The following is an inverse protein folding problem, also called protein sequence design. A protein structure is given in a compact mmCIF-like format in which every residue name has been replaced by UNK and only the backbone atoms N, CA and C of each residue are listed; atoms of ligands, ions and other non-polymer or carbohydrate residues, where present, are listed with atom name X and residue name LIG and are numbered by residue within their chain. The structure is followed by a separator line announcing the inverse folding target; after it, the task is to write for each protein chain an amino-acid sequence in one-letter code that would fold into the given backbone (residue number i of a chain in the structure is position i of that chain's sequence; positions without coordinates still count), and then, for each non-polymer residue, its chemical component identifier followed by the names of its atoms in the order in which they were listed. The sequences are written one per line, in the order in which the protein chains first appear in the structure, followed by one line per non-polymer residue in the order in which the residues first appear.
data_IF_273965463953
#
_entry.id   IF_273965463953
#
_cell.length_a   1.000
_cell.length_b   1.000
_cell.length_c   1.000
_cell.angle_alpha   90.00
_cell.angle_beta   90.00
_cell.angle_gamma   90.00
#
_symmetry.space_group_name_H-M   'P 1'
#
loop_
_entity.id
_entity.type
_entity.pdbx_description
1 polymer ?
#
# COMPACT_ATOMS: atom_id res chain seq x y z
N UNK A 1 -70.55 89.79 28.48
CA UNK A 1 -70.15 89.62 29.90
C UNK A 1 -69.76 87.94 30.11
N UNK A 2 -68.54 87.90 29.90
CA UNK A 2 -68.36 86.39 30.14
C UNK A 2 -68.35 85.93 31.40
N UNK A 3 -69.24 84.93 31.56
CA UNK A 3 -68.98 84.41 32.80
C UNK A 3 -68.15 83.65 34.26
N UNK A 4 -67.10 84.26 34.87
CA UNK A 4 -66.20 83.71 35.55
C UNK A 4 -66.50 82.57 36.01
N UNK A 5 -67.70 81.73 36.28
CA UNK A 5 -67.62 80.57 36.76
C UNK A 5 -67.32 79.32 35.64
N UNK A 6 -67.75 80.06 34.86
CA UNK A 6 -67.13 79.21 33.17
C UNK A 6 -65.82 78.53 33.13
N UNK A 7 -65.41 79.99 33.46
CA UNK A 7 -63.50 80.20 33.00
C UNK A 7 -62.80 78.68 34.43
N UNK A 8 -63.07 78.86 35.53
CA UNK A 8 -62.51 78.00 36.87
C UNK A 8 -62.92 76.61 35.82
N UNK A 9 -64.00 76.25 35.46
CA UNK A 9 -64.12 74.43 35.19
C UNK A 9 -63.89 74.24 34.18
N UNK A 10 -63.34 75.21 32.67
CA UNK A 10 -62.34 74.84 32.12
C UNK A 10 -61.44 74.72 32.39
N UNK A 11 -60.52 75.55 33.34
CA UNK A 11 -59.13 75.54 33.62
C UNK A 11 -58.58 74.08 34.38
N UNK A 12 -59.67 74.01 35.54
CA UNK A 12 -59.65 72.63 36.08
C UNK A 12 -59.74 71.10 34.96
N UNK A 13 -60.85 71.79 33.87
CA UNK A 13 -60.74 70.33 32.85
C UNK A 13 -59.42 70.03 32.05
N UNK A 14 -58.55 71.14 31.81
CA UNK A 14 -57.13 71.47 31.24
C UNK A 14 -56.32 70.62 31.79
N UNK A 15 -56.32 70.90 33.31
CA UNK A 15 -55.50 70.63 34.25
C UNK A 15 -55.63 68.71 34.31
N UNK A 16 -56.80 68.39 34.63
CA UNK A 16 -56.93 67.04 34.66
C UNK A 16 -56.86 66.11 33.22
N UNK A 17 -56.96 66.52 32.01
CA UNK A 17 -56.35 66.07 30.88
C UNK A 17 -54.96 66.15 30.98
N UNK A 18 -54.20 67.11 30.91
CA UNK A 18 -53.15 66.67 30.88
C UNK A 18 -52.43 66.08 31.88
N UNK A 19 -53.13 65.75 33.41
CA UNK A 19 -52.24 65.09 34.24
C UNK A 19 -52.60 63.04 33.59
N UNK A 20 -53.88 63.55 32.89
CA UNK A 20 -54.27 62.04 32.05
C UNK A 20 -53.26 61.49 31.34
N UNK A 21 -53.11 62.77 29.94
CA UNK A 21 -52.25 62.39 29.23
C UNK A 21 -50.43 61.99 29.80
N UNK A 22 -50.22 62.55 30.59
CA UNK A 22 -48.98 62.45 31.24
C UNK A 22 -48.56 60.78 32.19
N UNK A 23 -49.38 60.80 32.11
CA UNK A 23 -49.82 59.78 33.18
C UNK A 23 -50.06 58.29 32.21
N UNK A 24 -50.68 58.41 31.14
CA UNK A 24 -50.70 57.72 29.79
C UNK A 24 -49.47 57.76 29.50
N UNK A 25 -48.67 58.58 28.91
CA UNK A 25 -47.03 58.56 28.50
C UNK A 25 -46.18 57.73 29.21
N UNK A 26 -46.08 58.01 30.08
CA UNK A 26 -45.84 57.49 31.33
C UNK A 26 -45.75 55.86 31.38
N UNK A 27 -46.95 55.52 30.94
CA UNK A 27 -47.06 53.77 31.36
C UNK A 27 -46.92 53.32 29.81
N UNK A 28 -47.08 54.26 29.05
CA UNK A 28 -46.69 53.45 28.01
C UNK A 28 -44.99 53.53 27.87
N UNK A 29 -44.06 54.58 28.59
CA UNK A 29 -42.24 54.41 28.88
C UNK A 29 -41.98 53.34 29.59
N UNK A 30 -43.17 52.62 30.48
CA UNK A 30 -42.47 51.69 31.38
C UNK A 30 -42.69 49.71 30.62
N UNK A 31 -44.06 49.97 29.69
CA UNK A 31 -44.12 49.44 28.81
C UNK A 31 -43.60 48.73 28.18
N UNK A 32 -42.30 49.79 27.41
CA UNK A 32 -41.16 49.75 26.28
C UNK A 32 -40.45 49.51 27.22
N UNK A 33 -39.96 49.23 28.29
CA UNK A 33 -38.89 49.47 29.28
C UNK A 33 -38.71 47.71 29.39
N UNK A 34 -39.81 47.11 29.54
CA UNK A 34 -40.01 45.59 29.79
C UNK A 34 -39.82 45.14 28.48
N UNK A 35 -40.23 45.53 27.51
CA UNK A 35 -40.27 44.85 26.15
C UNK A 35 -38.56 45.00 25.49
N UNK A 36 -37.66 45.84 26.63
CA UNK A 36 -36.34 46.39 26.00
C UNK A 36 -35.27 44.98 26.35
N UNK A 37 -36.21 44.34 27.50
CA UNK A 37 -35.15 43.58 28.61
C UNK A 37 -35.61 42.11 28.14
N UNK A 38 -36.24 42.06 27.33
CA UNK A 38 -36.97 40.12 27.07
C UNK A 38 -35.88 39.76 25.55
N UNK A 39 -34.74 40.87 25.35
CA UNK A 39 -34.10 40.63 23.68
C UNK A 39 -32.40 40.49 24.16
N UNK A 40 -32.21 40.23 25.28
CA UNK A 40 -30.54 39.71 25.77
C UNK A 40 -30.52 38.85 26.49
N UNK A 41 -29.85 37.80 25.79
CA UNK A 41 -29.32 36.44 25.81
C UNK A 41 -28.88 36.51 27.33
N UNK A 42 -29.09 35.55 28.04
CA UNK A 42 -28.95 35.30 29.67
C UNK A 42 -27.49 35.17 29.38
N UNK A 43 -26.74 36.20 29.85
CA UNK A 43 -24.89 36.36 29.79
C UNK A 43 -24.25 34.72 29.80
N UNK A 44 -23.82 34.11 28.86
CA UNK A 44 -22.83 33.56 28.75
C UNK A 44 -21.77 34.46 28.17
N UNK A 45 -20.82 35.20 29.53
CA UNK A 45 -20.12 35.72 29.28
C UNK A 45 -18.55 34.74 28.58
N UNK A 46 -18.88 34.56 27.53
CA UNK A 46 -17.96 34.08 26.52
C UNK A 46 -17.22 34.94 25.91
N UNK A 47 -15.81 35.04 26.02
CA UNK A 47 -14.46 35.81 26.32
C UNK A 47 -14.70 35.71 24.47
N UNK A 48 -14.66 36.75 23.64
CA UNK A 48 -14.34 37.01 21.93
C UNK A 48 -13.12 36.24 22.21
N UNK A 49 -11.98 36.19 22.70
CA UNK A 49 -10.99 35.63 22.42
C UNK A 49 -11.37 33.93 22.64
N UNK A 50 -12.04 32.84 22.92
CA UNK A 50 -12.73 32.22 23.55
C UNK A 50 -13.64 31.59 22.10
N UNK A 51 -14.31 32.89 21.45
CA UNK A 51 -15.20 32.63 20.50
C UNK A 51 -14.28 32.50 19.17
N UNK A 52 -13.57 33.15 19.09
CA UNK A 52 -11.89 32.78 17.77
C UNK A 52 -11.09 32.32 18.16
N UNK A 53 -10.86 31.42 19.34
CA UNK A 53 -9.76 30.39 19.72
C UNK A 53 -10.98 28.98 19.12
N UNK A 54 -12.52 29.06 19.44
CA UNK A 54 -13.03 28.22 19.00
C UNK A 54 -13.55 27.85 17.60
N UNK A 55 -13.57 29.41 16.43
CA UNK A 55 -13.97 29.53 15.67
C UNK A 55 -12.80 29.40 14.42
N UNK A 56 -11.38 29.30 15.26
CA UNK A 56 -10.53 28.52 14.95
C UNK A 56 -9.99 26.87 14.62
N UNK A 57 -10.62 26.35 15.25
CA UNK A 57 -10.45 24.80 15.45
C UNK A 57 -11.94 24.41 14.69
N UNK A 58 -13.10 25.04 14.88
CA UNK A 58 -14.47 24.55 14.03
C UNK A 58 -15.43 25.49 13.22
N UNK A 59 -15.66 24.83 12.21
CA UNK A 59 -16.34 25.71 10.96
C UNK A 59 -17.64 24.53 10.60
N UNK A 60 -18.41 24.99 10.28
CA UNK A 60 -19.62 24.42 9.08
C UNK A 60 -19.47 23.05 8.95
N UNK A 61 -18.07 22.89 8.47
CA UNK A 61 -17.85 21.53 7.63
C UNK A 61 -16.53 21.07 8.36
N UNK A 62 -15.55 21.68 8.57
CA UNK A 62 -14.37 21.45 9.26
C UNK A 62 -13.96 21.56 10.69
N UNK A 63 -13.30 20.14 11.75
CA UNK A 63 -12.28 20.62 12.52
C UNK A 63 -10.91 20.83 12.35
N UNK A 64 -10.44 20.94 12.56
CA UNK A 64 -8.67 21.73 12.72
C UNK A 64 -8.59 20.91 13.89
N UNK A 65 -7.60 20.13 14.08
CA UNK A 65 -7.47 19.38 15.41
C UNK A 65 -5.69 19.56 14.67
N UNK A 66 -5.21 20.12 15.68
CA UNK A 66 -3.73 19.84 15.36
C UNK A 66 -3.03 18.89 16.29
N UNK A 67 -3.28 18.44 17.58
CA UNK A 67 -3.08 17.39 18.16
C UNK A 67 -4.11 16.65 18.50
N UNK A 68 -4.41 15.27 18.23
CA UNK A 68 -5.27 14.40 18.86
C UNK A 68 -5.02 13.42 19.76
N UNK A 69 -5.24 13.69 21.20
CA UNK A 69 -4.62 12.69 22.13
C UNK A 69 -6.22 11.89 22.16
N UNK A 70 -6.05 10.67 21.56
CA UNK A 70 -7.37 10.05 22.11
C UNK A 70 -6.23 8.69 23.59
N UNK A 71 -6.94 9.21 24.28
CA UNK A 71 -7.31 8.60 25.58
C UNK A 71 -8.31 7.23 25.76
N UNK A 72 -8.00 6.59 24.86
CA UNK A 72 -8.69 5.33 24.82
C UNK A 72 -8.75 4.20 23.62
N UNK A 73 -9.19 2.84 23.60
CA UNK A 73 -8.99 1.95 22.41
C UNK A 73 -9.57 2.89 21.24
N UNK A 74 -8.56 3.46 20.04
CA UNK A 74 -8.88 3.81 18.99
C UNK A 74 -8.90 2.57 18.39
N UNK A 75 -10.40 2.56 17.85
CA UNK A 75 -11.05 1.41 16.99
C UNK A 75 -10.54 1.86 15.84
N UNK A 76 -9.70 2.44 15.12
CA UNK A 76 -10.10 2.90 13.78
C UNK A 76 -8.92 1.99 13.12
N UNK A 77 -8.34 1.10 13.69
CA UNK A 77 -7.36 -0.13 13.29
C UNK A 77 -7.71 -1.49 14.09
N UNK A 78 -8.40 -2.54 13.92
CA UNK A 78 -8.54 -3.86 14.33
C UNK A 78 -7.27 -4.41 14.85
N UNK A 79 -7.43 -4.94 16.18
CA UNK A 79 -6.31 -5.85 16.53
C UNK A 79 -6.18 -6.58 15.87
N UNK A 80 -4.91 -7.48 15.45
CA UNK A 80 -3.72 -7.91 14.39
C UNK A 80 -3.86 -7.35 13.14
N UNK A 81 -4.17 -6.36 12.62
CA UNK A 81 -3.99 -5.50 11.90
C UNK A 81 -2.05 -5.51 11.47
N UNK A 82 -1.93 -6.05 10.08
CA UNK A 82 -0.31 -5.89 9.93
C UNK A 82 -0.44 -4.52 9.16
N UNK A 83 0.81 -3.63 9.29
CA UNK A 83 1.38 -2.44 8.35
C UNK A 83 2.84 -2.83 8.27
N UNK A 84 2.97 -2.59 6.82
CA UNK A 84 4.62 -1.67 6.46
C UNK A 84 4.54 -0.70 7.41
N UNK A 85 6.04 -0.25 8.17
CA UNK A 85 6.35 0.36 8.80
C UNK A 85 7.73 1.22 8.50
N UNK A 86 8.32 2.28 8.15
CA UNK A 86 9.62 2.52 7.65
C UNK A 86 9.78 3.32 9.22
N UNK A 87 11.03 2.80 10.03
CA UNK A 87 11.73 3.53 10.93
C UNK A 87 12.48 4.40 10.74
N UNK A 88 12.15 5.94 11.10
CA UNK A 88 13.01 7.27 11.16
C UNK A 88 14.70 6.81 11.56
N UNK A 89 14.65 6.10 12.77
CA UNK A 89 15.61 6.17 13.70
C UNK A 89 16.46 4.59 13.49
N UNK A 90 17.64 4.51 13.62
CA UNK A 90 18.65 3.19 13.74
C UNK A 90 17.96 2.40 15.22
N UNK A 91 17.52 3.26 16.15
CA UNK A 91 17.73 2.75 17.42
C UNK A 91 16.22 2.03 17.44
N UNK A 92 15.03 2.03 16.26
CA UNK A 92 13.66 1.85 16.20
C UNK A 92 13.13 0.51 17.15
N UNK A 93 13.87 -0.40 17.00
CA UNK A 93 13.59 -1.75 18.10
C UNK A 93 13.47 -0.93 19.46
N UNK A 94 13.59 0.02 19.96
CA UNK A 94 13.21 0.10 21.41
C UNK A 94 11.86 1.40 21.12
N UNK A 95 11.66 1.91 20.19
CA UNK A 95 10.74 3.36 19.47
C UNK A 95 9.72 2.33 18.77
N UNK A 96 9.37 1.14 18.98
CA UNK A 96 8.14 0.52 18.38
C UNK A 96 6.69 1.54 18.80
N UNK A 97 5.61 1.66 17.62
CA UNK A 97 4.59 2.43 18.38
C UNK A 97 4.17 1.87 19.24
N UNK A 98 3.64 2.79 20.37
CA UNK A 98 2.65 2.01 21.50
C UNK A 98 1.56 1.23 21.30
N UNK A 99 1.48 -0.05 21.26
CA UNK A 99 0.20 -0.83 21.01
C UNK A 99 0.42 -1.27 19.46
N UNK A 100 1.65 -1.92 19.47
CA UNK A 100 2.12 -2.41 18.27
C UNK A 100 2.99 -3.37 18.62
N UNK A 101 3.52 -4.33 18.23
CA UNK A 101 5.04 -5.65 18.33
C UNK A 101 5.04 -5.91 16.65
N UNK A 102 6.29 -5.93 16.90
CA UNK A 102 6.90 -6.72 15.24
C UNK A 102 6.58 -8.21 15.02
N UNK A 103 6.17 -8.31 14.04
CA UNK A 103 6.04 -9.05 13.16
C UNK A 103 6.84 -10.37 13.04
N UNK A 104 8.01 -10.99 14.17
CA UNK A 104 8.53 -11.98 13.99
C UNK A 104 8.93 -13.29 14.52
N UNK A 105 7.15 -13.44 14.76
CA UNK A 105 7.17 -14.74 15.57
C UNK A 105 6.63 -14.97 17.28
N UNK A 106 7.49 -13.70 17.70
CA UNK A 106 6.92 -13.34 19.15
C UNK A 106 5.66 -12.99 19.59
N UNK A 107 5.14 -12.94 20.44
CA UNK A 107 3.66 -12.73 20.80
C UNK A 107 2.30 -12.79 20.39
N UNK A 108 2.81 -14.17 19.55
CA UNK A 108 1.77 -14.54 18.76
C UNK A 108 1.61 -13.97 17.34
N UNK A 109 2.63 -13.17 16.88
CA UNK A 109 2.38 -12.63 15.28
C UNK A 109 2.95 -13.35 14.71
N UNK A 110 2.78 -13.61 13.17
CA UNK A 110 3.26 -14.15 12.18
C UNK A 110 4.63 -13.76 11.99
N UNK A 111 5.89 -14.35 11.78
CA UNK A 111 7.07 -14.17 11.42
C UNK A 111 7.12 -13.71 9.85
N UNK A 112 7.28 -12.20 9.58
CA UNK A 112 7.20 -12.03 8.41
C UNK A 112 8.42 -11.19 7.90
N UNK A 113 9.75 -11.45 8.52
CA UNK A 113 11.22 -10.80 8.35
C UNK A 113 11.66 -12.17 6.99
N UNK A 114 11.68 -11.22 6.07
CA UNK A 114 12.36 -11.21 4.26
C UNK A 114 11.22 -12.29 3.81
N UNK A 115 9.69 -12.03 4.03
CA UNK A 115 8.48 -12.08 3.00
C UNK A 115 7.59 -11.19 2.52
N UNK A 116 7.33 -11.96 1.10
CA UNK A 116 6.31 -11.03 0.76
C UNK A 116 4.58 -11.21 0.86
N UNK A 117 4.19 -10.32 1.34
CA UNK A 117 2.56 -10.77 1.74
C UNK A 117 1.66 -10.95 0.40
N UNK A 118 1.23 -12.56 0.30
CA UNK A 118 0.52 -12.81 -0.27
C UNK A 118 -1.09 -13.13 0.20
N UNK A 119 -2.19 -12.55 -0.96
CA UNK A 119 -3.33 -12.71 -0.08
C UNK A 119 -4.19 -13.96 0.16
N UNK A 120 -4.78 -14.40 0.77
CA UNK A 120 -5.37 -15.85 1.29
C UNK A 120 -6.64 -15.85 0.26
N UNK A 121 -6.79 -17.33 -0.10
CA UNK A 121 -7.88 -17.66 -0.91
C UNK A 121 -7.69 -17.85 -1.94
N UNK A 122 -8.43 -17.88 -3.13
CA UNK A 122 -8.31 -18.75 -4.41
C UNK A 122 -9.21 -17.80 -5.50
N UNK A 123 -7.94 -16.76 -5.97
CA UNK A 123 -8.47 -15.92 -7.19
C UNK A 123 -9.08 -16.99 -8.64
N UNK A 124 -9.68 -16.27 -9.62
CA UNK A 124 -9.56 -16.63 -10.84
C UNK A 124 -8.77 -17.20 -11.55
N UNK A 125 -8.79 -18.58 -11.58
CA UNK A 125 -7.58 -19.31 -12.37
C UNK A 125 -6.22 -19.10 -11.45
N UNK A 126 -5.96 -19.17 -10.33
CA UNK A 126 -4.78 -19.15 -9.56
C UNK A 126 -5.08 -20.31 -8.37
N UNK A 127 -4.36 -20.71 -7.87
CA UNK A 127 -3.83 -21.89 -6.83
C UNK A 127 -4.41 -21.33 -5.58
N UNK A 128 -5.31 -21.93 -4.62
CA UNK A 128 -5.89 -21.67 -3.52
C UNK A 128 -4.29 -21.41 -2.94
N UNK A 129 -4.85 -20.36 -1.52
CA UNK A 129 -3.93 -20.12 -0.82
C UNK A 129 -4.58 -20.19 1.13
N UNK A 130 -3.96 -21.14 1.87
CA UNK A 130 -4.99 -20.82 3.02
C UNK A 130 -3.98 -20.22 3.88
N UNK A 131 -4.63 -19.45 5.30
CA UNK A 131 -4.24 -18.40 6.23
C UNK A 131 -3.15 -19.29 6.67
N UNK A 132 -1.62 -18.82 6.66
CA UNK A 132 -0.73 -18.83 7.50
C UNK A 132 0.65 -19.74 6.49
N UNK A 133 -0.10 -20.02 5.56
CA UNK A 133 0.91 -20.34 4.36
C UNK A 133 1.83 -20.07 4.22
N UNK A 134 3.22 -20.60 4.09
CA UNK A 134 4.18 -20.41 3.55
C UNK A 134 5.21 -21.20 2.56
N UNK A 135 5.39 -20.19 1.79
CA UNK A 135 6.11 -20.60 0.26
C UNK A 135 6.93 -19.55 -0.11
N UNK A 136 7.34 -19.73 -1.89
CA UNK A 136 8.56 -18.98 -2.66
C UNK A 136 10.02 -19.34 -2.13
N UNK A 137 10.62 -18.78 -3.11
CA UNK A 137 12.18 -19.05 -3.23
C UNK A 137 13.11 -17.90 -3.74
N UNK A 138 13.80 -17.55 -2.79
CA UNK A 138 14.85 -16.75 -3.03
C UNK A 138 15.65 -16.56 -4.30
N UNK A 139 16.10 -17.74 -4.60
CA UNK A 139 17.08 -18.38 -5.65
C UNK A 139 16.64 -19.74 -6.59
N UNK A 140 16.16 -19.73 -7.47
CA UNK A 140 15.81 -21.00 -8.42
C UNK A 140 17.72 -21.87 -9.13
N UNK A 141 17.28 -22.94 -8.71
CA UNK A 141 18.42 -23.76 -9.95
C UNK A 141 16.98 -24.43 -10.94
N UNK A 142 17.30 -24.35 -12.25
CA UNK A 142 16.49 -25.17 -13.49
C UNK A 142 17.01 -26.70 -12.87
N UNK A 143 15.74 -27.18 -12.87
CA UNK A 143 15.68 -28.93 -13.11
C UNK A 143 15.55 -29.22 -14.42
N UNK A 144 15.87 -30.60 -14.65
CA UNK A 144 15.70 -30.99 -15.89
C UNK A 144 14.43 -30.64 -16.67
N UNK A 145 13.33 -31.12 -16.04
CA UNK A 145 11.75 -30.83 -16.26
C UNK A 145 11.46 -29.30 -16.50
N UNK A 146 12.10 -28.31 -16.15
CA UNK A 146 11.97 -26.78 -16.56
C UNK A 146 12.98 -26.55 -17.93
N UNK A 147 13.74 -27.57 -18.52
CA UNK A 147 14.44 -27.50 -19.58
C UNK A 147 13.39 -27.87 -20.86
N UNK A 148 13.41 -26.68 -21.79
CA UNK A 148 12.73 -27.20 -22.77
C UNK A 148 13.58 -28.15 -23.71
N UNK A 149 12.62 -28.99 -24.33
CA UNK A 149 13.24 -30.12 -25.75
C UNK A 149 13.81 -29.15 -26.74
N UNK A 150 15.07 -30.23 -26.87
CA UNK A 150 16.14 -29.33 -27.59
C UNK A 150 16.84 -30.90 -28.13
N UNK A 151 17.48 -30.45 -29.69
CA UNK A 151 18.81 -31.94 -29.93
C UNK A 151 19.50 -31.15 -30.38
N UNK A 152 20.81 -31.79 -30.59
CA UNK A 152 21.82 -31.18 -31.13
C UNK A 152 22.28 -32.22 -32.11
N UNK A 153 22.72 -31.62 -33.62
CA UNK A 153 23.08 -33.03 -34.78
C UNK A 153 24.55 -32.33 -35.03
N UNK A 154 25.58 -33.58 -35.08
CA UNK A 154 26.65 -33.95 -35.41
C UNK A 154 27.26 -33.92 -36.81
N UNK A 155 28.34 -33.38 -37.69
CA UNK A 155 28.48 -33.20 -38.75
C UNK A 155 29.75 -34.09 -38.38
N UNK A 156 29.93 -35.00 -39.52
CA UNK A 156 31.62 -36.00 -38.86
C UNK A 156 32.52 -35.56 -40.92
N UNK A 157 32.74 -34.99 -40.61
CA UNK A 157 33.28 -35.07 -42.44
C UNK A 157 35.07 -35.88 -42.00
N UNK A 158 34.87 -37.04 -43.04
CA UNK A 158 35.94 -37.97 -42.99
C UNK A 158 37.29 -36.93 -44.26
N UNK A 159 38.02 -36.42 -43.68
CA UNK A 159 38.54 -36.03 -44.62
C UNK A 159 39.89 -36.82 -44.26
N UNK A 160 39.76 -38.40 -44.86
CA UNK A 160 40.43 -39.63 -45.16
C UNK A 160 40.79 -39.58 -46.84
N UNK A 161 40.85 -38.74 -47.48
CA UNK A 161 41.38 -38.51 -48.85
C UNK A 161 42.56 -37.04 -49.32
N UNK A 162 43.41 -37.23 -49.33
CA UNK A 162 44.26 -36.37 -50.39
C UNK A 162 43.53 -36.31 -51.83
N UNK A 163 42.37 -35.50 -52.20
CA UNK A 163 42.52 -35.38 -53.54
C UNK A 163 41.34 -34.08 -53.43
N UNK A 164 41.96 -33.38 -54.27
CA UNK A 164 41.57 -31.87 -54.38
C UNK A 164 40.61 -32.51 -55.78
N UNK A 165 39.29 -33.01 -55.39
CA UNK A 165 38.25 -33.33 -56.52
C UNK A 165 37.31 -32.88 -55.76
N UNK A 166 36.27 -31.62 -56.75
CA UNK A 166 35.09 -31.14 -56.43
C UNK A 166 34.49 -32.26 -56.52
N UNK A 167 33.52 -32.90 -55.80
CA UNK A 167 32.71 -33.64 -55.75
C UNK A 167 31.50 -33.58 -54.98
N UNK A 168 30.48 -32.97 -54.84
CA UNK A 168 29.06 -32.82 -54.73
C UNK A 168 28.87 -33.07 -53.44
N UNK A 169 27.41 -31.97 -52.86
CA UNK A 169 27.35 -32.40 -51.43
C UNK A 169 26.51 -33.71 -51.05
N UNK A 170 27.33 -34.77 -50.78
CA UNK A 170 26.79 -35.72 -50.37
C UNK A 170 27.41 -35.82 -49.09
N UNK A 171 26.58 -36.13 -47.65
CA UNK A 171 26.85 -35.78 -46.22
C UNK A 171 27.26 -37.50 -46.16
N UNK A 172 29.01 -37.58 -45.59
CA UNK A 172 29.19 -38.76 -45.29
C UNK A 172 28.55 -39.00 -44.14
N UNK A 173 28.02 -40.61 -43.97
CA UNK A 173 26.78 -41.41 -42.97
C UNK A 173 28.18 -42.32 -42.42
N UNK A 174 28.25 -41.50 -41.17
CA UNK A 174 29.64 -42.54 -40.51
C UNK A 174 28.10 -43.34 -39.49
N UNK A 175 28.41 -44.67 -39.96
CA UNK A 175 27.72 -46.02 -39.35
C UNK A 175 28.40 -46.24 -37.98
N UNK A 176 27.21 -45.77 -36.68
CA UNK A 176 28.15 -46.29 -35.25
C UNK A 176 27.34 -47.44 -35.27
N UNK A 177 28.13 -48.40 -35.17
CA UNK A 177 27.89 -49.86 -34.48
C UNK A 177 27.21 -51.02 -35.58
N UNK A 178 28.33 -51.27 -35.68
CA UNK A 178 28.57 -53.62 -36.07
C UNK A 178 28.00 -53.98 -37.08
N UNK A 179 28.55 -54.85 -37.64
CA UNK A 179 28.60 -56.09 -38.45
C UNK A 179 28.81 -55.41 -39.71
N UNK A 180 29.76 -55.07 -40.42
CA UNK A 180 30.17 -56.13 -41.91
C UNK A 180 31.59 -56.33 -41.77
N UNK A 181 30.86 -57.96 -41.22
CA UNK A 181 32.09 -59.01 -41.63
C UNK A 181 31.60 -59.37 -42.82
N UNK A 182 32.24 -58.84 -43.96
CA UNK A 182 32.51 -60.20 -44.76
C UNK A 182 33.73 -59.13 -45.72
N UNK A 183 34.68 -60.08 -45.80
CA UNK A 183 35.34 -60.50 -47.14
C UNK A 183 36.07 -59.74 -48.28
N UNK A 184 37.44 -59.49 -48.69
CA UNK A 184 37.96 -58.59 -49.65
C UNK A 184 37.94 -57.68 -50.26
N UNK A 185 38.75 -56.59 -49.68
CA UNK A 185 40.25 -56.81 -50.57
C UNK A 185 41.62 -56.00 -50.08
N UNK A 186 42.85 -56.58 -49.74
CA UNK A 186 43.82 -56.01 -49.23
C UNK A 186 44.78 -54.80 -49.88
N UNK A 187 44.45 -53.32 -49.60
CA UNK A 187 45.71 -53.07 -49.82
C UNK A 187 46.70 -52.08 -49.13
N UNK A 188 48.09 -52.42 -48.28
CA UNK A 188 48.72 -51.45 -47.87
C UNK A 188 48.73 -50.49 -47.05
N UNK A 189 50.06 -50.64 -46.12
CA UNK A 189 50.57 -50.15 -45.24
C UNK A 189 50.55 -48.77 -44.88
N UNK A 190 49.85 -48.32 -43.99
CA UNK A 190 49.83 -47.16 -43.63
C UNK A 190 49.03 -46.81 -42.30
N UNK A 191 49.84 -46.82 -41.33
CA UNK A 191 48.68 -46.47 -39.99
C UNK A 191 49.19 -44.87 -40.18
N UNK A 192 47.73 -44.66 -40.96
CA UNK A 192 47.07 -43.24 -40.30
C UNK A 192 46.86 -43.79 -39.23
N UNK A 193 47.29 -42.67 -37.82
CA UNK A 193 46.85 -42.47 -37.00
C UNK A 193 45.25 -41.75 -36.79
N UNK A 194 44.35 -43.34 -36.69
CA UNK A 194 43.23 -41.78 -36.55
C UNK A 194 43.22 -41.08 -35.60
N UNK A 195 43.16 -39.95 -35.97
CA UNK A 195 43.29 -38.65 -34.64
C UNK A 195 41.75 -38.46 -34.68
N UNK A 196 40.83 -39.64 -34.18
CA UNK A 196 39.90 -39.61 -33.66
C UNK A 196 39.60 -38.04 -32.81
N UNK A 197 39.52 -36.94 -33.41
CA UNK A 197 38.85 -35.49 -32.70
C UNK A 197 37.78 -35.88 -31.97
N UNK A 198 37.32 -36.20 -31.00
CA UNK A 198 36.23 -36.41 -30.40
C UNK A 198 35.81 -35.15 -30.32
N UNK A 199 35.44 -34.18 -31.42
CA UNK A 199 34.93 -33.09 -30.26
C UNK A 199 33.24 -33.28 -30.43
N UNK A 200 33.15 -34.26 -28.83
CA UNK A 200 31.79 -34.75 -28.56
C UNK A 200 31.20 -33.53 -28.06
N UNK A 201 29.47 -33.28 -28.16
CA UNK A 201 28.83 -32.48 -27.59
C UNK A 201 29.22 -32.18 -26.49
N UNK A 202 29.62 -31.57 -26.03
CA UNK A 202 30.03 -31.04 -24.11
C UNK A 202 28.80 -30.49 -23.99
N UNK A 203 28.43 -30.81 -22.30
CA UNK A 203 27.70 -30.38 -21.28
C UNK A 203 27.87 -28.38 -21.40
N UNK A 204 27.16 -27.39 -21.47
CA UNK A 204 27.26 -26.40 -21.45
C UNK A 204 26.50 -25.74 -19.89
N UNK A 205 27.14 -24.42 -19.57
CA UNK A 205 26.47 -24.11 -18.31
C UNK A 205 26.62 -24.71 -16.62
N UNK A 206 26.88 -24.10 -15.49
CA UNK A 206 27.30 -24.10 -14.50
C UNK A 206 26.10 -24.52 -13.67
N UNK A 207 25.02 -25.21 -14.03
CA UNK A 207 23.92 -25.63 -13.06
C UNK A 207 23.99 -24.45 -11.62
N UNK A 208 23.76 -23.69 -11.99
CA UNK A 208 24.53 -22.54 -11.15
C UNK A 208 22.40 -21.58 -10.92
N UNK A 209 22.10 -21.40 -9.21
CA UNK A 209 20.77 -20.93 -9.39
C UNK A 209 20.69 -19.32 -9.85
N UNK A 210 19.72 -18.95 -9.85
CA UNK A 210 19.62 -17.27 -10.35
C UNK A 210 18.58 -16.79 -9.46
N UNK A 211 18.69 -15.51 -8.89
CA UNK A 211 17.87 -14.83 -8.47
C UNK A 211 16.27 -14.78 -8.93
N UNK A 212 15.36 -14.88 -7.83
CA UNK A 212 13.86 -15.15 -8.20
C UNK A 212 13.13 -13.72 -7.74
N UNK A 213 13.90 -13.30 -6.84
CA UNK A 213 13.19 -11.93 -6.32
C UNK A 213 13.23 -10.94 -7.05
N UNK A 214 11.95 -9.98 -7.18
CA UNK A 214 11.88 -8.62 -7.82
C UNK A 214 12.49 -8.02 -7.36
N UNK A 215 12.96 -6.52 -8.13
CA UNK A 215 13.37 -5.75 -7.32
C UNK A 215 12.48 -4.86 -6.11
N UNK A 216 13.56 -4.87 -5.01
CA UNK A 216 12.57 -4.83 -3.46
C UNK A 216 13.18 -3.56 -2.63
N UNK A 217 12.52 -3.10 -1.78
CA UNK A 217 12.53 -2.06 -0.76
C UNK A 217 12.13 -2.64 0.71
N UNK A 218 13.07 -2.58 1.62
CA UNK A 218 12.96 -3.14 2.65
C UNK A 218 12.01 -2.44 3.94
N UNK A 219 11.35 -2.61 4.36
CA UNK A 219 10.73 -1.97 5.47
C UNK A 219 10.13 -3.05 7.04
N UNK A 220 10.04 -2.67 7.66
CA UNK A 220 9.59 -3.41 9.00
C UNK A 220 7.99 -3.68 8.82
N UNK A 221 7.56 -4.98 9.08
CA UNK A 221 6.00 -4.56 9.66
C UNK A 221 5.75 -5.14 10.80
N UNK A 222 4.71 -4.46 11.58
CA UNK A 222 4.58 -4.64 12.69
C UNK A 222 2.76 -4.67 12.97
N UNK A 223 2.48 -5.56 13.63
CA UNK A 223 1.43 -5.89 13.78
C UNK A 223 0.48 -5.27 15.01
N UNK A 224 -0.87 -4.96 15.30
CA UNK A 224 -1.56 -3.91 16.29
C UNK A 224 -2.23 -4.86 17.01
N UNK A 225 -1.56 -4.88 18.35
CA UNK A 225 -2.82 -5.80 20.15
C UNK A 225 -3.58 -5.61 19.93
#
# INVERSE_FOLDING_TARGET
MIDIQNLKKYKLIIIVVILLSVFLVINSFRANKEKFADGVSTDLNIDQEALENISSVYNSNNLIVTNLTVTGVSNLVPSGSIMAWYPKDSNWKNNIPQGWVLCDGSNNTPDLRGRFLLGQGKGDKLSERNFGDKGGEESHQLSSDEMPSHSHSLWISDKGTNKNEYADNTPARIMMGDRWKNNSSYSNSGKTKSNSSTKLVQSTGGNKSHNNMPPYYVVVYIMRL
#
